data_IF_080383694570
#
_entry.id   IF_080383694570
#
_cell.length_a   1.000
_cell.length_b   1.000
_cell.length_c   1.000
_cell.angle_alpha   90.00
_cell.angle_beta   90.00
_cell.angle_gamma   90.00
#
_symmetry.space_group_name_H-M   'P 1'
#
loop_
_entity.id
_entity.type
_entity.pdbx_description
1 polymer ?
#
# COMPACT_ATOMS: atom_id res chain seq x y z
N UNK A 1 -16.36 2.63 25.26
CA UNK A 1 -15.99 2.23 24.02
C UNK A 1 -14.27 2.56 23.26
N UNK A 2 -13.64 1.89 23.57
CA UNK A 2 -11.98 2.64 23.47
C UNK A 2 -12.40 2.76 21.99
N UNK A 3 -11.87 3.70 21.65
CA UNK A 3 -11.88 4.18 19.96
C UNK A 3 -10.51 3.34 19.67
N UNK A 4 -10.31 2.09 18.95
CA UNK A 4 -9.33 1.50 18.30
C UNK A 4 -8.50 2.39 17.21
N UNK A 5 -8.35 3.97 18.17
CA UNK A 5 -7.52 4.16 17.05
C UNK A 5 -5.83 4.28 17.51
N UNK A 6 -5.38 3.69 16.67
CA UNK A 6 -3.71 3.54 17.07
C UNK A 6 -3.16 5.08 16.60
N UNK A 7 -2.41 5.64 17.32
CA UNK A 7 -2.02 6.78 16.85
C UNK A 7 -0.42 6.61 16.39
N UNK A 8 -0.36 6.66 14.91
CA UNK A 8 1.09 6.45 14.90
C UNK A 8 1.89 7.94 14.97
N UNK A 9 2.59 7.65 16.15
CA UNK A 9 3.46 8.93 16.25
C UNK A 9 4.54 9.21 15.42
N UNK A 10 5.41 10.63 15.63
CA UNK A 10 6.29 10.53 14.76
C UNK A 10 8.13 9.51 14.63
N UNK A 11 7.09 9.26 16.06
CA UNK A 11 8.74 8.30 16.62
C UNK A 11 8.79 6.68 15.82
N UNK A 12 7.81 6.54 15.21
CA UNK A 12 7.55 5.38 14.77
C UNK A 12 7.53 5.13 13.53
N UNK A 13 7.84 6.48 12.79
CA UNK A 13 8.34 6.65 11.27
C UNK A 13 9.42 6.33 11.12
N UNK A 14 9.94 5.59 10.05
CA UNK A 14 11.62 5.17 10.25
C UNK A 14 12.22 6.65 9.03
N UNK A 15 11.34 7.24 8.78
CA UNK A 15 11.57 8.25 7.76
C UNK A 15 11.16 9.95 8.60
N UNK A 16 12.10 10.70 7.98
CA UNK A 16 11.75 12.15 8.73
C UNK A 16 10.84 12.50 7.61
N UNK A 17 9.28 12.78 7.35
CA UNK A 17 8.61 13.80 7.15
C UNK A 17 8.49 15.04 7.44
N UNK A 18 8.73 16.06 6.35
CA UNK A 18 8.32 17.40 6.11
C UNK A 18 6.83 17.67 6.98
N UNK A 19 6.89 19.20 6.78
CA UNK A 19 5.62 19.66 7.51
C UNK A 19 3.87 19.11 6.56
N UNK A 20 4.64 19.37 5.41
CA UNK A 20 3.78 19.17 3.84
C UNK A 20 3.54 17.94 3.65
N UNK A 21 4.27 17.22 3.76
CA UNK A 21 4.57 15.35 3.64
C UNK A 21 3.45 14.94 4.43
N UNK A 22 3.62 15.27 6.03
CA UNK A 22 2.98 14.87 7.29
C UNK A 22 0.73 15.21 6.59
N UNK A 23 1.44 16.57 6.73
CA UNK A 23 -0.26 17.27 6.37
C UNK A 23 -0.76 16.15 5.40
N UNK A 24 -0.19 15.86 4.45
CA UNK A 24 -0.49 15.24 2.98
C UNK A 24 -0.96 13.31 3.22
N UNK A 25 0.08 13.08 4.39
CA UNK A 25 -0.31 11.70 4.46
C UNK A 25 -1.59 11.50 5.67
N UNK A 26 -1.27 12.69 6.39
CA UNK A 26 -3.08 12.14 7.33
C UNK A 26 -4.09 12.55 7.00
N UNK A 27 -4.32 13.76 5.72
CA UNK A 27 -5.45 13.80 4.50
C UNK A 27 -5.70 12.56 3.92
N UNK A 28 -4.69 12.31 3.57
CA UNK A 28 -4.75 10.81 2.75
C UNK A 28 -5.25 9.68 3.58
N UNK A 29 -4.80 9.20 4.59
CA UNK A 29 -5.12 8.29 5.58
C UNK A 29 -6.93 8.57 6.09
N UNK A 30 -7.14 9.83 6.23
CA UNK A 30 -8.34 10.12 7.13
C UNK A 30 -8.82 9.59 5.90
N UNK A 31 -9.08 10.12 4.60
CA UNK A 31 -9.86 9.62 3.69
C UNK A 31 -10.19 8.16 3.04
N UNK A 32 -9.64 7.55 3.37
CA UNK A 32 -9.13 5.65 3.41
C UNK A 32 -9.58 5.41 4.39
N UNK A 33 -11.14 4.09 3.76
CA UNK A 33 -11.76 3.28 4.47
C UNK A 33 -11.27 2.06 4.77
N UNK A 34 -11.47 1.03 6.22
CA UNK A 34 -11.56 -0.25 5.96
C UNK A 34 -12.11 -1.06 4.50
N UNK A 35 -11.24 -1.38 3.92
CA UNK A 35 -11.27 -2.51 3.08
C UNK A 35 -11.13 -1.69 1.60
N UNK A 36 -10.71 -0.65 1.55
CA UNK A 36 -10.07 0.25 0.09
C UNK A 36 -8.23 -0.10 0.15
N UNK A 37 -8.21 -0.50 -1.13
CA UNK A 37 -6.65 -0.07 -1.44
C UNK A 37 -5.74 1.12 -1.39
N UNK A 38 -4.83 1.24 -0.91
CA UNK A 38 -3.73 1.74 -0.93
C UNK A 38 -2.30 1.35 -1.93
N UNK A 39 -2.27 2.12 -2.82
CA UNK A 39 -1.05 1.63 -3.67
C UNK A 39 0.44 2.57 -3.33
N UNK A 40 1.12 1.99 -3.65
CA UNK A 40 2.81 2.73 -3.25
C UNK A 40 2.63 4.15 -4.01
N UNK A 41 2.42 3.56 -5.27
CA UNK A 41 2.66 5.05 -5.77
C UNK A 41 1.84 6.28 -5.68
N UNK A 42 0.65 5.93 -4.78
CA UNK A 42 -0.35 7.20 -4.43
C UNK A 42 0.56 7.53 -3.11
N UNK A 43 1.35 7.27 -2.53
CA UNK A 43 1.95 7.72 -1.51
C UNK A 43 3.47 8.71 -2.37
N UNK A 44 4.21 8.00 -3.40
CA UNK A 44 4.58 8.66 -3.98
C UNK A 44 4.31 10.04 -4.63
N UNK A 45 3.39 10.17 -5.29
CA UNK A 45 2.77 11.14 -5.72
C UNK A 45 2.09 12.20 -4.40
N UNK A 46 1.71 11.62 -3.77
CA UNK A 46 0.97 12.47 -2.54
C UNK A 46 2.19 13.58 -1.86
N UNK A 47 3.18 12.41 -1.28
CA UNK A 47 4.17 13.02 -0.57
C UNK A 47 5.35 13.38 -0.97
N UNK A 48 5.66 13.47 -2.56
CA UNK A 48 6.94 13.68 -3.88
C UNK A 48 7.99 12.92 -2.41
N UNK A 49 7.99 11.54 -2.74
CA UNK A 49 8.96 10.41 -1.90
C UNK A 49 9.12 9.57 -2.61
N UNK A 50 10.19 9.23 -2.77
CA UNK A 50 11.14 7.52 -3.32
C UNK A 50 9.97 6.62 -2.84
N UNK A 51 10.22 5.52 -3.75
CA UNK A 51 9.46 4.06 -3.88
C UNK A 51 9.69 3.46 -2.42
N UNK A 52 11.11 3.62 -2.04
CA UNK A 52 11.63 3.51 -0.44
C UNK A 52 10.94 3.65 0.41
N UNK A 53 10.63 5.43 0.44
CA UNK A 53 9.98 6.07 1.42
C UNK A 53 8.57 5.44 1.62
N UNK A 54 7.96 5.57 0.34
CA UNK A 54 6.30 4.71 0.13
C UNK A 54 6.44 3.33 1.03
N UNK A 55 6.94 2.60 0.20
CA UNK A 55 6.93 1.21 0.59
C UNK A 55 7.32 1.43 2.59
N UNK A 56 8.16 1.81 3.06
CA UNK A 56 8.63 1.64 4.38
C UNK A 56 7.18 2.20 5.52
N UNK A 57 6.65 3.81 5.18
CA UNK A 57 5.60 3.81 5.59
C UNK A 57 4.28 3.00 5.41
N UNK A 58 4.34 2.34 4.19
CA UNK A 58 2.72 1.05 4.50
C UNK A 58 3.81 -0.26 5.02
N UNK A 59 4.70 -0.60 5.57
CA UNK A 59 5.30 -1.91 6.31
C UNK A 59 5.40 -1.54 7.33
N UNK A 60 5.26 -0.47 8.14
CA UNK A 60 4.87 0.44 9.40
C UNK A 60 3.57 0.54 9.42
N UNK A 61 2.66 0.95 8.62
CA UNK A 61 0.88 0.59 9.13
C UNK A 61 0.68 -0.59 8.77
N UNK A 62 1.42 -1.32 8.27
CA UNK A 62 1.18 -3.23 7.63
C UNK A 62 1.39 -3.70 9.39
N UNK A 63 2.98 -3.02 9.73
CA UNK A 63 3.35 -3.96 11.38
C UNK A 63 2.78 -3.80 12.72
N UNK A 64 2.01 -2.24 12.50
CA UNK A 64 0.83 -2.12 13.12
C UNK A 64 -0.22 -2.75 13.27
N UNK A 65 -0.91 -3.49 12.28
CA UNK A 65 -2.03 -3.88 12.50
C UNK A 65 -3.16 -3.57 11.38
N UNK A 66 -2.57 -2.40 10.54
CA UNK A 66 -3.83 -1.06 9.76
C UNK A 66 -3.81 -1.89 8.56
N UNK A 67 -2.68 -2.55 8.10
CA UNK A 67 -2.68 -2.99 6.52
C UNK A 67 -2.75 -4.50 6.69
N UNK A 68 -3.23 -5.05 5.38
CA UNK A 68 -3.07 -6.14 4.90
C UNK A 68 -2.57 -6.43 3.35
N UNK A 69 -1.11 -6.54 3.18
CA UNK A 69 -0.56 -6.97 2.03
C UNK A 69 -1.00 -8.09 1.24
N UNK A 70 -1.10 -7.55 -0.21
CA UNK A 70 -1.30 -7.86 -1.30
C UNK A 70 -1.05 -7.71 -2.48
N UNK A 71 -0.97 -8.96 -3.13
CA UNK A 71 -0.83 -9.08 -4.80
C UNK A 71 -1.47 -8.56 -5.96
N UNK A 72 -1.36 -7.66 -6.46
CA UNK A 72 -2.17 -7.23 -7.74
C UNK A 72 -1.37 -7.51 -8.69
N UNK A 73 -1.77 -8.47 -10.04
CA UNK A 73 -1.44 -8.93 -11.21
C UNK A 73 -1.37 -7.66 -12.09
N UNK A 74 -0.03 -7.47 -12.40
CA UNK A 74 0.33 -6.67 -13.43
C UNK A 74 0.62 -6.88 -14.97
N UNK A 75 -0.23 -6.45 -16.03
CA UNK A 75 0.60 -6.44 -17.30
C UNK A 75 1.62 -5.58 -18.08
N UNK A 76 3.03 -6.09 -18.09
CA UNK A 76 4.26 -5.62 -18.36
C UNK A 76 3.53 -4.59 -19.89
N UNK A 77 2.86 -5.23 -20.99
CA UNK A 77 2.68 -4.98 -21.96
C UNK A 77 2.01 -3.81 -22.00
N UNK A 78 0.96 -3.35 -21.58
CA UNK A 78 -0.37 -2.44 -20.75
C UNK A 78 -0.12 -1.07 -20.26
N UNK A 79 1.28 -2.09 -19.43
CA UNK A 79 1.96 -0.83 -18.09
C UNK A 79 0.49 -0.68 -17.01
N UNK A 80 -0.32 -1.74 -16.99
CA UNK A 80 -1.29 -1.30 -15.88
C UNK A 80 -1.86 -2.62 -15.52
N UNK A 81 -2.70 -2.49 -14.02
CA UNK A 81 -3.51 -3.51 -13.32
C UNK A 81 -4.32 -4.60 -14.21
N UNK A 82 -4.37 -5.58 -13.89
CA UNK A 82 -5.36 -6.41 -15.09
C UNK A 82 -6.67 -6.94 -13.34
N UNK A 83 -6.75 -6.26 -12.39
CA UNK A 83 -7.30 -6.06 -11.56
C UNK A 83 -7.66 -7.90 -10.99
N UNK A 84 -6.64 -8.36 -10.54
CA UNK A 84 -6.78 -9.68 -10.03
C UNK A 84 -5.86 -9.88 -8.83
N UNK A 85 -6.17 -10.35 -7.67
CA UNK A 85 -5.17 -9.46 -6.79
C UNK A 85 -5.21 -10.90 -6.03
N UNK A 86 -4.34 -11.76 -5.07
CA UNK A 86 -4.41 -12.29 -4.13
C UNK A 86 -3.88 -12.14 -3.14
N UNK A 87 -4.40 -12.94 -1.90
CA UNK A 87 -4.54 -12.28 -0.50
C UNK A 87 -3.41 -12.57 0.17
N UNK A 88 -2.16 -13.80 0.11
CA UNK A 88 -1.15 -13.80 -0.18
C UNK A 88 -0.15 -14.15 -0.81
N UNK A 89 1.03 -14.38 -0.35
CA UNK A 89 2.12 -14.80 -1.21
C UNK A 89 2.27 -16.75 -2.08
N UNK A 90 1.56 -17.46 -1.01
CA UNK A 90 1.20 -18.73 -1.75
C UNK A 90 0.37 -18.66 -2.58
N UNK A 91 -0.90 -17.80 -2.38
CA UNK A 91 -1.69 -18.27 -3.39
C UNK A 91 -1.16 -17.79 -4.72
N UNK A 92 -0.52 -16.47 -4.71
CA UNK A 92 0.74 -16.26 -6.24
C UNK A 92 1.52 -16.92 -6.75
N UNK A 93 1.81 -17.75 -5.64
CA UNK A 93 2.97 -19.31 -5.99
C UNK A 93 2.21 -20.57 -6.43
N UNK A 94 1.44 -20.48 -6.52
CA UNK A 94 0.24 -21.61 -6.94
C UNK A 94 1.02 -22.14 -8.39
N UNK A 95 0.18 -23.37 -8.58
CA UNK A 95 0.67 -24.32 -9.68
C UNK A 95 0.67 -23.52 -11.16
N UNK A 96 -0.29 -22.66 -10.87
CA UNK A 96 -0.01 -22.22 -12.60
C UNK A 96 0.27 -20.18 -12.01
N UNK A 97 1.26 -20.18 -12.93
CA UNK A 97 1.87 -18.96 -12.73
C UNK A 97 2.04 -18.21 -14.21
N UNK A 98 1.01 -18.38 -14.84
CA UNK A 98 1.08 -17.45 -16.14
C UNK A 98 -0.67 -17.63 -16.25
N UNK A 99 -1.25 -16.26 -16.68
CA UNK A 99 -2.01 -15.78 -17.50
C UNK A 99 -2.09 -14.96 -18.74
N UNK A 100 -2.87 -14.94 -19.33
CA UNK A 100 -3.30 -14.24 -20.62
C UNK A 100 -3.83 -12.97 -19.75
N UNK A 101 -3.33 -11.64 -20.30
CA UNK A 101 -4.22 -10.94 -20.07
C UNK A 101 -5.24 -9.75 -21.05
N UNK A 102 -6.38 -10.03 -20.27
CA UNK A 102 -7.63 -10.25 -20.98
C UNK A 102 -7.95 -9.12 -21.58
N UNK A 103 -6.97 -7.67 -21.81
CA UNK A 103 -6.90 -6.33 -22.95
C UNK A 103 -6.07 -6.80 -24.01
N UNK A 104 -4.62 -7.81 -23.84
CA UNK A 104 -3.87 -7.70 -24.92
C UNK A 104 -3.57 -9.02 -25.48
N UNK A 105 -4.37 -10.08 -24.82
CA UNK A 105 -3.97 -11.64 -24.60
C UNK A 105 -2.67 -12.15 -24.56
N UNK A 106 -1.73 -11.12 -24.11
CA UNK A 106 -0.13 -11.63 -23.88
C UNK A 106 0.24 -12.08 -22.57
N UNK A 107 0.32 -13.56 -22.80
CA UNK A 107 0.97 -14.20 -20.84
C UNK A 107 1.46 -13.87 -20.57
N UNK A 108 1.63 -13.43 -19.20
CA UNK A 108 1.51 -12.82 -18.17
C UNK A 108 2.23 -13.73 -17.38
N UNK A 109 3.29 -13.74 -16.80
CA UNK A 109 4.03 -14.58 -15.39
C UNK A 109 3.70 -14.16 -14.33
N UNK A 110 2.25 -14.35 -13.52
CA UNK A 110 1.98 -13.71 -12.40
C UNK A 110 3.21 -13.14 -10.98
N UNK A 111 3.74 -14.27 -11.27
CA UNK A 111 5.09 -14.14 -10.12
C UNK A 111 6.06 -12.76 -10.36
N UNK A 112 6.38 -12.81 -11.61
CA UNK A 112 7.21 -12.22 -11.94
C UNK A 112 6.81 -10.30 -12.21
N UNK A 113 5.19 -10.73 -12.64
CA UNK A 113 4.98 -9.25 -12.75
C UNK A 113 3.24 -8.99 -12.24
N UNK A 114 3.61 -8.57 -10.41
CA UNK A 114 2.58 -8.47 -9.95
C UNK A 114 3.25 -6.94 -9.08
N UNK A 115 2.49 -6.62 -8.65
CA UNK A 115 2.01 -5.32 -7.73
C UNK A 115 2.34 -5.60 -6.17
N UNK A 116 3.26 -5.12 -4.97
CA UNK A 116 2.98 -5.39 -3.96
C UNK A 116 1.71 -3.97 -3.49
N UNK A 117 0.28 -4.23 -2.95
CA UNK A 117 -0.39 -3.79 -2.70
C UNK A 117 -1.20 -3.45 -1.06
N UNK A 118 -1.64 -2.53 -0.60
CA UNK A 118 -2.18 -3.28 0.63
C UNK A 118 -3.83 -2.37 0.77
N UNK A 119 -4.47 -3.62 1.36
CA UNK A 119 -5.34 -3.09 2.02
C UNK A 119 -6.06 -2.69 3.67
N UNK A 120 -6.53 -1.93 3.28
CA UNK A 120 -6.92 -1.04 4.83
C UNK A 120 -7.94 -2.04 5.35
N UNK A 121 -7.30 -2.72 6.56
CA UNK A 121 -8.05 -3.43 7.75
C UNK A 121 -8.63 -2.50 8.50
N UNK A 122 -7.79 -1.59 9.26
CA UNK A 122 -8.75 -0.74 10.59
C UNK A 122 -8.50 0.88 10.13
N UNK A 123 -9.20 1.60 10.35
CA UNK A 123 -9.23 2.96 10.23
C UNK A 123 -7.74 3.64 10.74
N UNK A 124 -6.94 4.13 9.64
CA UNK A 124 -5.69 4.94 10.22
C UNK A 124 -5.73 6.06 10.53
N UNK A 125 -5.22 6.64 11.70
CA UNK A 125 -5.33 7.75 12.37
C UNK A 125 -3.58 8.60 12.95
N UNK A 126 -3.44 9.71 12.15
CA UNK A 126 -2.00 9.95 12.67
C UNK A 126 -1.85 10.67 12.89
N UNK A 127 -0.90 11.07 14.20
CA UNK A 127 -0.73 12.26 14.58
C UNK A 127 0.56 12.44 15.17
N UNK A 128 1.80 13.80 14.61
CA UNK A 128 2.57 13.67 15.13
C UNK A 128 2.95 14.57 16.59
N UNK A 129 3.74 14.22 17.43
CA UNK A 129 4.82 14.57 18.49
C UNK A 129 4.75 16.26 18.13
N UNK A 130 4.28 17.19 18.63
CA UNK A 130 4.69 18.42 18.47
C UNK A 130 6.03 18.24 19.21
N UNK A 131 7.23 18.30 18.60
CA UNK A 131 8.36 18.65 19.41
C UNK A 131 8.03 20.71 19.50
N UNK A 132 8.09 20.45 21.08
CA UNK A 132 8.04 22.09 21.45
C UNK A 132 9.83 22.26 21.54
#
# INVERSE_FOLDING_TARGET
MLHNSFLITSKNLPIKLNKQQKAALTRLFKLLKPGQYVYPGVLIRELNVDMRVAYQILDLLKENGYLKELYEVYCPYESKSIGKIYDNLLDLLGDDLEQDCPECGQTINIQKNNLLIYRIIQQVEIAYDEQI
#
